data_IF_097481670312
#
_entry.id   IF_097481670312
#
_cell.length_a   1.000
_cell.length_b   1.000
_cell.length_c   1.000
_cell.angle_alpha   90.00
_cell.angle_beta   90.00
_cell.angle_gamma   90.00
#
_symmetry.space_group_name_H-M   'P 1'
#
loop_
_entity.id
_entity.type
_entity.pdbx_description
1 polymer ?
#
# COMPACT_ATOMS: atom_id res chain seq x y z
N UNK A 1 -20.93 7.99 4.29
CA UNK A 1 -21.70 8.55 2.75
C UNK A 1 -20.95 6.95 1.36
N UNK A 2 -21.99 7.09 0.60
CA UNK A 2 -21.80 6.26 -0.53
C UNK A 2 -21.78 6.67 -1.68
N UNK A 3 -20.82 7.19 -2.84
CA UNK A 3 -20.73 7.82 -3.70
C UNK A 3 -21.08 6.60 -4.87
N UNK A 4 -21.90 6.84 -5.19
CA UNK A 4 -22.62 6.15 -6.36
C UNK A 4 -21.90 6.08 -8.19
N UNK A 5 -21.00 7.21 -8.14
CA UNK A 5 -20.35 7.36 -9.38
C UNK A 5 -18.85 6.85 -8.88
N UNK A 6 -18.50 7.00 -7.78
CA UNK A 6 -16.89 5.82 -7.76
C UNK A 6 -17.75 4.62 -7.30
N UNK A 7 -18.59 4.01 -7.17
CA UNK A 7 -18.81 2.54 -6.52
C UNK A 7 -18.56 2.63 -5.22
N UNK A 8 -18.43 3.80 -4.55
CA UNK A 8 -17.66 3.35 -2.83
C UNK A 8 -17.65 3.86 -1.94
N UNK A 9 -17.69 3.33 -0.50
CA UNK A 9 -17.69 4.08 0.59
C UNK A 9 -16.73 4.95 1.00
N UNK A 10 -17.40 5.87 1.56
CA UNK A 10 -16.16 6.62 2.33
C UNK A 10 -16.66 7.40 3.91
N UNK A 11 -16.26 6.80 4.62
CA UNK A 11 -16.40 6.63 6.51
C UNK A 11 -15.36 7.40 7.09
N UNK A 12 -15.99 8.46 7.78
CA UNK A 12 -14.73 9.43 8.91
C UNK A 12 -14.99 8.16 9.99
N UNK A 13 -13.33 8.10 10.24
CA UNK A 13 -13.03 7.63 11.69
C UNK A 13 -13.68 7.74 13.01
N UNK A 14 -13.65 7.74 14.21
CA UNK A 14 -14.09 8.05 15.57
C UNK A 14 -15.47 7.77 16.11
N UNK A 15 -15.80 6.70 15.72
CA UNK A 15 -17.09 6.00 16.39
C UNK A 15 -17.00 4.66 16.44
N UNK A 16 -17.26 4.34 17.95
CA UNK A 16 -16.93 2.85 18.30
C UNK A 16 -17.83 1.88 17.40
N UNK A 17 -19.23 2.16 16.85
CA UNK A 17 -19.82 1.31 15.96
C UNK A 17 -20.20 2.56 15.15
N UNK A 18 -20.77 1.01 13.44
CA UNK A 18 -21.01 2.05 12.44
C UNK A 18 -23.57 1.47 13.48
N UNK A 19 -23.94 2.73 13.13
CA UNK A 19 -26.01 2.46 13.19
C UNK A 19 -25.82 0.90 13.21
N UNK A 20 -26.85 0.83 13.25
CA UNK A 20 -27.84 -0.79 13.25
C UNK A 20 -28.57 -0.64 11.75
N UNK A 21 -28.26 -1.79 11.33
CA UNK A 21 -28.65 -2.02 9.89
C UNK A 21 -27.48 -1.42 8.62
N UNK A 22 -26.80 -0.94 9.07
CA UNK A 22 -25.55 -0.24 8.32
C UNK A 22 -24.72 -1.05 7.66
N UNK A 23 -25.10 -1.61 6.16
CA UNK A 23 -24.25 -2.39 5.14
C UNK A 23 -22.68 -3.16 5.84
N UNK A 24 -21.83 -1.49 6.18
CA UNK A 24 -20.61 -1.72 6.62
C UNK A 24 -20.37 -2.22 7.76
N UNK A 25 -21.28 -2.66 8.68
CA UNK A 25 -21.09 -2.54 10.40
C UNK A 25 -20.48 -3.52 10.87
N UNK A 26 -20.50 -4.58 9.37
CA UNK A 26 -19.63 -6.35 10.46
C UNK A 26 -18.24 -5.78 9.66
N UNK A 27 -17.99 -5.07 8.50
CA UNK A 27 -16.34 -4.62 8.22
C UNK A 27 -15.80 -3.82 8.97
N UNK A 28 -16.76 -2.93 9.63
CA UNK A 28 -16.23 -1.78 10.67
C UNK A 28 -15.67 -2.52 12.50
N UNK A 29 -16.63 -3.35 12.34
CA UNK A 29 -16.33 -4.05 13.58
C UNK A 29 -15.10 -4.89 13.49
N UNK A 30 -14.60 -5.27 12.25
CA UNK A 30 -13.53 -6.43 12.06
C UNK A 30 -12.14 -4.65 12.43
N UNK A 31 -12.38 -3.98 12.02
CA UNK A 31 -11.40 -2.53 12.29
C UNK A 31 -10.79 -2.88 13.54
N UNK A 32 -9.08 -2.57 13.71
CA UNK A 32 -8.60 -2.50 15.31
C UNK A 32 -9.18 -0.72 16.09
N UNK A 33 -9.48 -1.17 17.22
CA UNK A 33 -9.52 0.17 18.40
C UNK A 33 -9.13 1.37 17.73
N UNK A 34 -7.96 1.43 17.48
CA UNK A 34 -6.90 2.91 16.78
C UNK A 34 -6.85 3.58 15.81
N UNK A 35 -7.64 2.66 14.47
CA UNK A 35 -8.00 2.79 13.37
C UNK A 35 -9.43 3.10 13.63
N UNK A 36 -10.11 2.76 14.11
CA UNK A 36 -11.76 2.71 14.16
C UNK A 36 -12.40 4.06 15.03
N UNK A 37 -11.43 4.46 16.27
CA UNK A 37 -11.50 5.22 17.30
C UNK A 37 -10.75 6.62 16.47
N UNK A 38 -10.36 6.94 15.92
CA UNK A 38 -9.45 7.70 15.59
C UNK A 38 -10.20 8.76 14.14
N UNK A 39 -10.12 10.20 14.95
CA UNK A 39 -11.12 10.97 14.44
C UNK A 39 -10.37 11.86 13.12
N UNK A 40 -9.18 11.35 12.57
CA UNK A 40 -8.46 11.96 11.71
C UNK A 40 -8.25 11.20 10.88
N UNK A 41 -9.00 9.85 10.64
CA UNK A 41 -9.04 9.10 9.67
C UNK A 41 -10.35 9.02 8.59
N UNK A 42 -9.67 9.10 7.39
CA UNK A 42 -11.03 8.40 6.53
C UNK A 42 -10.50 6.98 6.16
N UNK A 43 -11.93 5.84 5.81
CA UNK A 43 -12.03 4.81 5.56
C UNK A 43 -12.61 4.70 4.38
N UNK A 44 -11.91 3.63 3.33
CA UNK A 44 -12.63 4.11 2.13
C UNK A 44 -12.83 2.88 1.34
N UNK A 45 -13.74 2.42 1.61
CA UNK A 45 -13.98 0.51 0.60
C UNK A 45 -14.98 1.08 -0.29
N UNK A 46 -14.77 -0.11 -1.37
CA UNK A 46 -16.14 -0.09 -2.39
C UNK A 46 -17.10 -1.49 -1.89
N UNK A 47 -16.45 -2.45 -1.34
CA UNK A 47 -17.23 -3.79 -0.87
C UNK A 47 -17.55 -3.61 0.58
N UNK A 48 -18.41 -4.55 0.97
CA UNK A 48 -19.16 -4.75 2.26
C UNK A 48 -18.14 -6.03 2.63
N UNK A 49 -17.22 -6.58 1.71
CA UNK A 49 -16.45 -8.18 2.86
C UNK A 49 -15.06 -6.89 2.35
N UNK A 50 -14.62 -5.75 2.38
CA UNK A 50 -13.36 -5.33 2.00
C UNK A 50 -12.52 -5.46 0.94
N UNK A 51 -10.87 -4.51 0.83
CA UNK A 51 -10.48 -4.20 2.11
C UNK A 51 -11.00 -2.59 2.63
N UNK A 52 -10.38 -2.26 3.65
CA UNK A 52 -10.70 -1.32 4.40
C UNK A 52 -9.32 -0.03 3.45
N UNK A 53 -9.32 0.85 2.58
CA UNK A 53 -7.88 1.62 2.53
C UNK A 53 -8.41 3.03 3.99
N UNK A 54 -6.95 3.27 4.44
CA UNK A 54 -7.01 3.91 5.44
C UNK A 54 -6.22 5.11 4.87
N UNK A 55 -6.91 6.16 4.72
CA UNK A 55 -6.84 7.42 4.55
C UNK A 55 -6.65 8.40 5.47
N UNK A 56 -5.12 8.79 5.85
CA UNK A 56 -4.33 10.12 6.95
C UNK A 56 -3.30 10.79 6.64
N UNK A 57 -2.91 10.85 7.69
CA UNK A 57 -1.90 12.74 7.23
C UNK A 57 -1.12 11.60 7.00
N UNK A 58 0.08 12.37 6.27
CA UNK A 58 1.31 12.24 5.95
C UNK A 58 2.55 12.53 6.89
N UNK A 59 3.30 11.63 7.96
CA UNK A 59 4.40 12.36 8.75
C UNK A 59 5.23 13.10 7.67
N UNK A 60 5.21 14.37 8.33
CA UNK A 60 6.06 15.23 7.52
C UNK A 60 6.98 15.90 8.68
N UNK A 61 8.59 15.81 8.34
CA UNK A 61 9.35 16.67 9.15
C UNK A 61 8.66 18.01 8.88
N UNK A 62 8.76 18.86 9.83
CA UNK A 62 8.60 20.56 10.23
C UNK A 62 9.87 20.77 9.53
N UNK A 63 10.02 21.62 8.01
CA UNK A 63 11.02 22.74 7.95
C UNK A 63 11.55 23.10 8.96
N UNK A 64 12.50 23.92 9.23
CA UNK A 64 13.36 24.84 10.00
C UNK A 64 12.82 25.95 9.95
N UNK A 65 12.08 26.81 8.60
CA UNK A 65 11.28 27.85 8.93
C UNK A 65 9.61 27.79 8.95
N UNK A 66 9.58 26.46 9.40
CA UNK A 66 7.83 26.12 9.41
C UNK A 66 7.59 26.42 11.04
N UNK A 67 6.25 27.40 11.03
CA UNK A 67 5.64 27.57 12.57
C UNK A 67 5.20 26.10 13.05
N UNK A 68 5.68 25.78 14.11
CA UNK A 68 4.70 24.64 14.88
C UNK A 68 3.66 25.40 16.14
N UNK A 69 2.70 23.99 15.56
CA UNK A 69 2.81 23.02 15.07
C UNK A 69 2.51 23.22 13.61
N UNK A 70 2.99 22.40 12.80
CA UNK A 70 3.12 22.84 11.25
C UNK A 70 1.25 22.51 11.09
N UNK A 71 0.70 23.16 9.58
CA UNK A 71 -0.53 23.23 9.34
C UNK A 71 -0.95 21.78 8.93
N UNK A 72 -1.93 20.82 9.88
CA UNK A 72 -2.22 19.69 8.90
C UNK A 72 -2.85 19.71 7.34
N UNK A 73 -2.45 18.80 6.39
CA UNK A 73 -2.76 18.85 5.21
C UNK A 73 -4.16 19.67 5.01
N UNK A 74 -4.10 19.70 3.63
CA UNK A 74 -5.79 20.08 3.44
C UNK A 74 -5.96 18.59 2.77
N UNK A 75 -5.53 17.86 2.49
CA UNK A 75 -5.78 16.44 1.44
C UNK A 75 -4.88 15.42 2.69
N UNK A 76 -5.52 14.06 2.62
CA UNK A 76 -5.59 12.72 3.02
C UNK A 76 -4.67 11.97 2.05
N UNK A 77 -3.45 11.19 2.58
CA UNK A 77 -2.83 10.03 1.59
C UNK A 77 -3.00 8.69 2.25
N UNK A 78 -3.09 7.82 1.53
CA UNK A 78 -3.21 6.92 1.44
C UNK A 78 -1.80 6.35 2.80
N UNK A 79 -2.41 5.59 3.82
CA UNK A 79 -1.55 5.41 4.84
C UNK A 79 -1.30 3.69 5.25
N UNK A 80 -2.17 2.77 5.00
CA UNK A 80 -2.56 1.87 4.99
C UNK A 80 -3.82 1.51 5.03
N UNK A 81 -4.06 -0.41 4.63
CA UNK A 81 -4.87 -1.20 4.62
C UNK A 81 -5.42 -1.95 5.40
N UNK A 82 -6.66 -2.32 5.66
CA UNK A 82 -6.68 -3.28 6.76
C UNK A 82 -8.15 -4.36 5.77
N UNK A 83 -8.37 -5.60 6.24
CA UNK A 83 -8.93 -6.21 5.85
C UNK A 83 -9.92 -6.67 6.63
N UNK A 84 -10.73 -7.74 6.25
CA UNK A 84 -11.85 -8.26 7.28
C UNK A 84 -11.64 -8.98 8.21
N UNK A 85 -10.24 -9.66 8.39
CA UNK A 85 -10.17 -10.16 9.68
C UNK A 85 -9.20 -9.73 10.44
N UNK A 86 -8.96 -7.74 10.50
CA UNK A 86 -8.26 -7.03 11.09
C UNK A 86 -7.10 -6.98 11.21
N UNK A 87 -6.66 -7.77 10.04
CA UNK A 87 -5.00 -7.93 9.53
C UNK A 87 -4.76 -6.30 8.76
N UNK A 88 -3.70 -6.05 9.38
CA UNK A 88 -3.50 -4.21 8.77
C UNK A 88 -2.28 -4.14 8.06
N UNK A 89 -2.00 -3.51 7.06
CA UNK A 89 -0.88 -2.96 6.67
C UNK A 89 -0.79 -1.23 6.58
N UNK A 90 0.62 -1.10 7.37
CA UNK A 90 0.32 0.10 7.53
C UNK A 90 1.93 0.53 6.66
N UNK A 91 1.76 1.89 5.89
CA UNK A 91 2.57 2.45 4.76
C UNK A 91 3.13 3.33 5.31
N UNK A 92 4.75 3.33 5.28
CA UNK A 92 5.48 4.52 5.23
C UNK A 92 6.48 5.09 4.19
N UNK A 93 6.02 6.08 4.19
CA UNK A 93 6.51 7.33 3.54
C UNK A 93 7.32 7.70 3.67
N UNK A 94 8.55 8.14 2.70
CA UNK A 94 9.53 8.85 2.62
C UNK A 94 9.73 10.28 3.26
N UNK A 95 10.16 10.54 4.03
CA UNK A 95 9.90 12.34 4.39
C UNK A 95 11.16 13.11 3.66
N UNK A 96 11.77 12.84 2.93
CA UNK A 96 12.67 13.78 2.15
C UNK A 96 13.46 12.97 1.21
N UNK A 97 14.20 13.98 -0.12
CA UNK A 97 14.85 13.56 -0.70
C UNK A 97 13.93 13.16 -2.30
N UNK A 98 14.91 12.32 -2.80
CA UNK A 98 13.86 12.17 -3.99
C UNK A 98 12.58 11.24 -4.69
N UNK A 99 12.31 10.41 -3.33
CA UNK A 99 11.50 9.70 -2.88
C UNK A 99 10.73 10.42 -2.04
N UNK A 100 10.59 11.44 -1.66
CA UNK A 100 9.56 12.01 -0.66
C UNK A 100 8.33 12.17 -1.12
N UNK A 101 7.15 11.57 0.03
CA UNK A 101 5.88 11.40 -0.30
C UNK A 101 5.66 10.04 -0.83
N UNK A 102 6.54 9.21 -1.44
CA UNK A 102 6.63 8.11 -2.02
C UNK A 102 6.41 6.55 -0.78
N UNK A 103 5.38 5.40 -0.68
CA UNK A 103 5.56 4.58 0.02
C UNK A 103 6.78 3.98 -0.47
N UNK A 104 7.55 3.90 0.84
CA UNK A 104 9.21 3.06 0.85
C UNK A 104 9.27 2.07 1.98
N UNK A 105 8.22 1.46 2.60
CA UNK A 105 8.26 0.71 3.53
C UNK A 105 6.70 0.59 3.66
N UNK A 106 6.10 -1.18 3.75
CA UNK A 106 5.38 -1.64 4.66
C UNK A 106 5.50 -2.31 6.24
N UNK A 107 4.78 -2.43 7.21
CA UNK A 107 5.24 -2.66 8.08
C UNK A 107 3.61 -3.65 8.43
N UNK A 108 3.21 -4.60 8.71
CA UNK A 108 2.26 -5.65 8.68
C UNK A 108 2.05 -5.38 10.31
N UNK A 109 0.64 -6.14 10.41
CA UNK A 109 0.00 -6.25 11.95
C UNK A 109 0.42 -7.34 12.94
N UNK A 110 1.69 -7.71 12.64
CA UNK A 110 2.64 -8.31 13.33
C UNK A 110 3.94 -7.82 13.73
N UNK A 111 3.76 -6.37 13.13
CA UNK A 111 4.81 -5.81 12.99
C UNK A 111 6.10 -6.29 12.59
N UNK A 112 6.47 -7.06 11.21
CA UNK A 112 7.11 -7.27 10.58
C UNK A 112 7.30 -5.93 9.82
N UNK A 113 8.57 -5.43 9.08
CA UNK A 113 8.86 -4.52 8.29
C UNK A 113 9.48 -4.85 7.10
N UNK A 114 8.76 -3.39 5.99
CA UNK A 114 9.43 -4.46 4.62
C UNK A 114 9.55 -3.04 3.93
N UNK A 115 10.96 -3.49 3.39
CA UNK A 115 11.31 -2.18 2.71
C UNK A 115 11.08 -2.01 1.37
N UNK A 116 9.98 -1.76 0.76
CA UNK A 116 9.86 -0.93 -1.06
C UNK A 116 11.02 -0.55 -1.64
N UNK A 117 11.61 -1.14 -2.80
CA UNK A 117 13.10 -0.42 -4.11
C UNK A 117 11.96 -0.40 -5.16
N UNK A 118 11.97 0.80 -5.65
CA UNK A 118 11.38 1.57 -6.65
C UNK A 118 12.23 0.42 -7.88
N UNK A 119 12.36 -0.04 -8.61
CA UNK A 119 13.18 -0.68 -9.62
C UNK A 119 13.01 -0.53 -11.19
N UNK A 120 13.00 -0.52 -11.80
CA UNK A 120 13.28 0.37 -13.47
C UNK A 120 12.89 -0.85 -14.14
N UNK A 121 12.12 -1.48 -14.71
CA UNK A 121 11.98 -2.68 -15.68
C UNK A 121 13.69 -2.82 -16.29
N UNK A 122 14.43 -1.64 -16.97
CA UNK A 122 15.75 -1.89 -17.70
C UNK A 122 16.58 -2.34 -16.63
N UNK A 123 16.56 -1.89 -15.29
CA UNK A 123 17.54 -2.90 -14.48
C UNK A 123 17.05 -4.17 -13.91
N UNK A 124 16.39 -4.21 -13.39
CA UNK A 124 14.96 -5.89 -13.36
C UNK A 124 15.67 -6.66 -15.09
N UNK A 125 15.35 -6.20 -16.20
CA UNK A 125 16.10 -6.81 -17.61
C UNK A 125 17.74 -6.99 -17.31
N UNK A 126 18.24 -6.67 -16.53
CA UNK A 126 19.77 -6.53 -17.06
C UNK A 126 20.23 -7.41 -15.39
N UNK A 127 19.27 -7.12 -14.52
CA UNK A 127 19.69 -8.60 -13.63
C UNK A 127 19.13 -9.89 -13.80
N UNK A 128 18.16 -9.90 -14.59
CA UNK A 128 16.99 -11.16 -14.94
C UNK A 128 18.92 -11.67 -16.14
N UNK A 129 19.22 -10.81 -16.98
CA UNK A 129 20.47 -11.41 -17.99
C UNK A 129 21.60 -11.64 -17.07
N UNK A 130 22.14 -11.26 -16.55
CA UNK A 130 23.14 -11.35 -15.55
C UNK A 130 23.47 -12.22 -14.90
N UNK A 131 22.00 -12.38 -13.73
CA UNK A 131 21.67 -14.03 -13.45
C UNK A 131 22.18 -14.98 -13.96
N UNK A 132 21.37 -14.80 -15.39
CA UNK A 132 21.49 -16.59 -16.45
C UNK A 132 22.79 -16.63 -16.69
N UNK A 133 23.52 -15.66 -16.95
CA UNK A 133 25.22 -15.74 -17.14
C UNK A 133 25.98 -16.12 -16.15
N UNK A 134 25.42 -15.85 -15.02
CA UNK A 134 25.88 -16.63 -13.77
C UNK A 134 25.61 -17.91 -13.74
N UNK A 135 24.46 -18.34 -13.71
CA UNK A 135 24.00 -19.59 -13.20
C UNK A 135 24.52 -20.61 -14.42
N UNK A 136 25.48 -20.13 -15.36
CA UNK A 136 25.61 -20.78 -17.15
C UNK A 136 26.34 -22.33 -16.37
N UNK A 137 27.24 -22.13 -15.19
CA UNK A 137 28.18 -23.71 -14.81
C UNK A 137 27.24 -24.75 -14.14
N UNK A 138 25.88 -25.23 -14.58
CA UNK A 138 25.18 -26.30 -14.18
C UNK A 138 25.17 -26.80 -15.21
N UNK A 139 25.55 -27.70 -15.61
CA UNK A 139 24.95 -28.43 -16.99
C UNK A 139 23.95 -29.93 -16.23
N UNK A 140 23.12 -29.84 -16.70
CA UNK A 140 21.76 -30.76 -17.49
C UNK A 140 20.28 -30.25 -17.57
N UNK A 141 19.82 -31.03 -19.05
CA UNK A 141 19.50 -30.54 -19.88
C UNK A 141 17.98 -30.25 -20.22
N UNK A 142 17.57 -29.81 -20.97
CA UNK A 142 16.08 -29.34 -21.79
C UNK A 142 15.07 -29.60 -21.35
N UNK A 143 14.61 -28.84 -20.38
CA UNK A 143 12.94 -29.22 -20.35
C UNK A 143 12.36 -27.65 -20.64
N UNK A 144 11.27 -27.75 -21.13
CA UNK A 144 10.31 -26.57 -21.98
C UNK A 144 10.15 -25.24 -20.56
N UNK A 145 10.49 -24.58 -21.36
CA UNK A 145 9.88 -23.22 -20.44
C UNK A 145 8.63 -23.37 -20.39
N UNK A 146 7.81 -22.95 -19.28
CA UNK A 146 6.48 -22.78 -18.78
C UNK A 146 6.13 -21.73 -19.29
N UNK A 147 6.69 -20.53 -19.56
CA UNK A 147 6.62 -19.40 -19.92
C UNK A 147 6.78 -18.53 -21.11
N UNK A 148 5.02 -18.20 -21.31
CA UNK A 148 4.89 -17.21 -22.67
C UNK A 148 5.97 -16.33 -22.84
N UNK A 149 6.54 -16.09 -23.67
CA UNK A 149 7.12 -15.53 -23.79
C UNK A 149 6.47 -14.02 -24.40
N UNK A 150 5.58 -13.99 -24.28
CA UNK A 150 4.77 -12.83 -24.53
C UNK A 150 2.95 -12.81 -23.60
N UNK A 151 3.57 -11.29 -22.87
CA UNK A 151 2.32 -11.29 -22.46
C UNK A 151 1.55 -9.99 -23.22
N UNK A 152 -0.03 -10.65 -23.25
CA UNK A 152 -1.33 -9.50 -24.47
C UNK A 152 -0.71 -7.99 -23.32
N UNK A 153 -0.73 -7.12 -24.53
CA UNK A 153 -0.58 -5.62 -24.14
C UNK A 153 -1.65 -5.44 -22.87
N UNK A 154 -1.64 -5.33 -21.83
CA UNK A 154 -2.03 -4.12 -20.99
C UNK A 154 -1.87 -2.32 -21.40
N UNK A 155 -2.74 -1.74 -21.90
CA UNK A 155 -2.55 -0.38 -22.02
C UNK A 155 -2.85 0.23 -20.76
N UNK A 156 -1.62 0.10 -19.75
CA UNK A 156 -1.48 1.38 -18.90
C UNK A 156 0.08 1.21 -18.68
N UNK A 157 0.93 2.86 -18.91
CA UNK A 157 1.77 3.34 -19.47
C UNK A 157 2.84 2.56 -18.43
N UNK A 158 4.35 3.04 -18.77
CA UNK A 158 5.47 2.65 -18.36
C UNK A 158 6.16 2.72 -16.70
N UNK A 159 4.98 1.82 -15.70
CA UNK A 159 5.15 2.22 -14.73
C UNK A 159 6.02 1.20 -13.64
N UNK A 160 6.69 1.46 -13.09
CA UNK A 160 7.78 0.40 -12.41
C UNK A 160 7.13 -0.16 -11.32
N UNK A 161 7.63 -1.87 -11.72
CA UNK A 161 6.71 -2.74 -10.41
C UNK A 161 7.93 -2.79 -9.09
N UNK A 162 7.20 -1.88 -8.16
CA UNK A 162 7.89 -2.26 -6.61
C UNK A 162 8.67 -3.78 -6.20
N UNK A 163 9.14 -4.51 -6.20
CA UNK A 163 9.92 -5.35 -5.54
C UNK A 163 10.10 -5.16 -4.14
N UNK A 164 9.26 -6.03 -3.18
CA UNK A 164 9.58 -6.29 -1.86
C UNK A 164 10.43 -7.56 -1.72
N UNK A 165 11.30 -6.55 -0.57
CA UNK A 165 12.62 -7.66 0.35
C UNK A 165 12.54 -7.83 1.52
N UNK A 166 12.22 -8.31 1.71
CA UNK A 166 11.96 -8.78 3.35
C UNK A 166 13.73 -8.37 4.25
N UNK A 167 13.36 -7.25 5.28
CA UNK A 167 14.60 -7.40 5.83
C UNK A 167 14.78 -8.71 7.06
N UNK A 168 15.83 -8.83 7.76
CA UNK A 168 15.81 -10.16 8.59
C UNK A 168 16.25 -9.22 10.00
#
# INVERSE_FOLDING_TARGET
>A
MYSRSESMWLVRGGKAAQPDGHTLARLWASLPPDIRLSPHLYLATNSAQGPWWILGWSERVPGTEDVLPAPLPPYRVLTGLADRFGQTLTYRREAAGDLAGEITGVTDGAGREFRLVLTTQAQRAEEARTSSLSSSDRSRPLSASAFPDTLPGTEYGPTGVSAFRRCG
#
